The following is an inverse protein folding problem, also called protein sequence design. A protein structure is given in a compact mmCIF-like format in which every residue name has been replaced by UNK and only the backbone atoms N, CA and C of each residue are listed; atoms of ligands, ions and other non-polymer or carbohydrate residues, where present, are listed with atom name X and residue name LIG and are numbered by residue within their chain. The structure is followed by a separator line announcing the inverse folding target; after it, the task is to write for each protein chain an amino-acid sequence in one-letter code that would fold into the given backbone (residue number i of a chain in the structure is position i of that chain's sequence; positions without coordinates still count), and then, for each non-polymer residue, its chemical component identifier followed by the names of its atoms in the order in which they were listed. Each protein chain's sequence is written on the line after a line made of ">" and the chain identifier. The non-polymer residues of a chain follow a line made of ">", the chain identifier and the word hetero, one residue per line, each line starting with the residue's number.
data_IF_830852551413
#
_entry.id   IF_830852551413
#
_cell.length_a   1.000
_cell.length_b   1.000
_cell.length_c   1.000
_cell.angle_alpha   90.00
_cell.angle_beta   90.00
_cell.angle_gamma   90.00
#
_symmetry.space_group_name_H-M   'P 1'
#
loop_
_entity.id
_entity.type
_entity.pdbx_description
1 polymer ?
#
# COMPACT_ATOMS: atom_id res chain seq x y z
N UNK A 1 12.39 8.22 -34.05
CA UNK A 1 11.13 8.09 -32.99
C UNK A 1 10.82 6.59 -31.88
N UNK A 2 11.45 6.59 -30.93
CA UNK A 2 11.50 5.22 -30.40
C UNK A 2 10.61 5.52 -29.73
N UNK A 3 9.49 4.23 -30.25
CA UNK A 3 8.34 3.24 -29.46
C UNK A 3 8.69 3.31 -27.99
N UNK A 4 8.38 3.78 -27.00
CA UNK A 4 8.68 3.81 -25.72
C UNK A 4 7.39 2.23 -25.58
N UNK A 5 7.80 1.12 -25.95
CA UNK A 5 6.90 0.27 -25.89
C UNK A 5 6.87 -0.02 -23.85
N UNK A 6 5.42 0.27 -23.37
CA UNK A 6 5.33 0.27 -22.29
C UNK A 6 5.37 -1.25 -21.95
N UNK A 7 5.91 -1.78 -21.02
CA UNK A 7 5.54 -3.30 -20.97
C UNK A 7 4.88 -3.59 -19.40
N UNK A 8 3.69 -3.50 -20.41
CA UNK A 8 2.44 -3.19 -19.77
C UNK A 8 2.12 -4.44 -18.46
N UNK A 9 2.34 -5.47 -18.61
CA UNK A 9 2.45 -6.45 -18.15
C UNK A 9 3.18 -7.04 -16.77
N UNK A 10 4.60 -6.26 -16.78
CA UNK A 10 5.44 -6.43 -16.16
C UNK A 10 5.19 -5.16 -15.01
N UNK A 11 4.55 -3.97 -15.59
CA UNK A 11 4.61 -3.12 -14.79
C UNK A 11 3.23 -3.69 -13.74
N UNK A 12 2.10 -4.40 -14.53
CA UNK A 12 0.83 -4.81 -13.88
C UNK A 12 1.20 -5.55 -12.95
N UNK A 13 2.41 -6.60 -12.95
CA UNK A 13 2.70 -7.92 -12.15
C UNK A 13 3.57 -7.23 -10.86
N UNK A 14 4.09 -6.28 -10.83
CA UNK A 14 4.90 -5.44 -9.73
C UNK A 14 3.86 -4.79 -9.04
N UNK A 15 2.84 -4.08 -9.66
CA UNK A 15 1.66 -3.91 -8.79
C UNK A 15 0.93 -4.28 -8.09
N UNK A 16 0.95 -5.86 -8.43
CA UNK A 16 -0.26 -6.67 -7.52
C UNK A 16 1.01 -7.62 -6.66
N UNK A 17 2.26 -7.59 -7.00
CA UNK A 17 3.41 -7.64 -5.82
C UNK A 17 3.25 -6.79 -4.79
N UNK A 18 3.86 -5.16 -4.95
CA UNK A 18 3.13 -4.53 -3.98
C UNK A 18 2.03 -4.61 -3.32
N UNK A 19 0.77 -4.52 -3.92
CA UNK A 19 -0.90 -4.62 -3.13
C UNK A 19 -0.90 -6.37 -2.14
N UNK A 20 0.08 -7.06 -2.82
CA UNK A 20 -0.10 -8.59 -1.64
C UNK A 20 1.55 -8.33 -0.72
N UNK A 21 2.17 -7.51 -1.01
CA UNK A 21 3.01 -7.28 0.29
C UNK A 21 2.57 -6.41 1.26
N UNK A 22 1.78 -5.47 1.06
CA UNK A 22 1.04 -4.13 2.05
C UNK A 22 -0.35 -4.94 2.39
N UNK A 23 -0.84 -5.91 1.62
CA UNK A 23 -2.33 -6.26 2.45
C UNK A 23 -1.20 -7.52 3.97
N UNK A 24 -0.13 -8.05 3.19
CA UNK A 24 0.65 -8.87 4.40
C UNK A 24 1.16 -8.23 5.40
N UNK A 25 1.47 -6.61 5.29
CA UNK A 25 1.26 -6.25 6.43
C UNK A 25 0.63 -5.88 7.95
N UNK A 26 0.56 -7.28 9.06
CA UNK A 26 -0.35 -7.08 9.87
C UNK A 26 0.38 -6.43 11.15
N UNK A 27 -0.09 -5.52 11.99
CA UNK A 27 0.50 -5.58 12.72
C UNK A 27 0.08 -5.95 13.99
N UNK A 28 0.34 -7.19 14.86
CA UNK A 28 -0.28 -7.44 16.18
C UNK A 28 -0.34 -6.69 17.00
N UNK A 29 -1.62 -6.48 17.48
CA UNK A 29 -2.27 -6.05 18.69
C UNK A 29 -1.21 -6.29 20.10
N UNK A 30 -1.44 -5.19 20.56
CA UNK A 30 -0.46 -5.72 22.04
C UNK A 30 -1.27 -6.20 22.55
N UNK A 31 -0.90 -7.52 23.41
CA UNK A 31 -2.01 -8.24 24.54
C UNK A 31 -2.12 -7.13 25.60
N UNK A 32 -3.55 -7.52 25.92
CA UNK A 32 -3.69 -6.89 27.07
C UNK A 32 -3.68 -7.19 28.40
N UNK A 33 -2.19 -6.96 28.84
CA UNK A 33 -1.78 -7.46 29.99
C UNK A 33 -2.15 -6.79 31.01
N UNK A 34 -2.23 -5.11 31.03
CA UNK A 34 -2.50 -4.57 31.89
C UNK A 34 -3.68 -5.12 32.60
N UNK A 35 -3.53 -6.10 33.46
CA UNK A 35 -4.07 -5.93 34.87
C UNK A 35 -4.30 -5.23 35.64
N UNK A 36 -5.01 -4.80 37.12
CA UNK A 36 -5.50 -3.73 37.83
C UNK A 36 -4.09 -3.17 38.20
N UNK A 37 -2.92 -3.36 37.77
CA UNK A 37 -2.15 -2.80 38.06
C UNK A 37 -1.22 -1.95 36.84
N UNK A 38 -2.19 -0.81 36.45
CA UNK A 38 -1.79 0.39 35.29
C UNK A 38 -0.28 0.95 36.05
N UNK A 39 0.83 0.62 35.47
CA UNK A 39 1.99 1.28 35.59
C UNK A 39 1.89 2.48 34.52
N UNK A 40 2.42 3.94 34.61
CA UNK A 40 2.65 4.85 33.82
C UNK A 40 3.05 4.43 32.78
N UNK A 41 4.41 3.17 33.09
CA UNK A 41 4.78 2.48 31.75
C UNK A 41 3.86 1.70 30.81
N UNK A 42 3.12 0.77 31.23
CA UNK A 42 1.96 0.01 30.26
C UNK A 42 1.16 1.30 29.75
N UNK A 43 0.77 2.97 30.45
CA UNK A 43 -0.27 3.36 29.43
C UNK A 43 0.94 4.30 28.40
N UNK A 44 1.96 4.33 29.06
CA UNK A 44 2.60 5.35 27.61
C UNK A 44 3.13 4.04 26.60
N UNK A 45 3.26 2.80 26.79
CA UNK A 45 3.37 1.57 25.94
C UNK A 45 2.19 1.87 24.98
N UNK A 46 1.21 1.22 25.45
CA UNK A 46 -0.03 0.89 24.63
C UNK A 46 -0.94 2.40 23.86
N UNK A 47 -0.27 3.70 24.47
CA UNK A 47 -0.46 4.57 23.64
C UNK A 47 0.08 4.43 22.13
N UNK A 48 1.39 4.53 22.77
CA UNK A 48 2.29 4.36 21.61
C UNK A 48 2.26 3.00 20.54
N UNK A 49 2.08 1.53 21.06
CA UNK A 49 1.67 0.98 20.04
C UNK A 49 0.37 1.61 19.44
N UNK A 50 -0.86 2.14 19.84
CA UNK A 50 -1.85 2.83 18.81
C UNK A 50 -1.21 3.92 17.51
N UNK A 51 -0.51 4.81 18.68
CA UNK A 51 0.10 5.99 17.33
C UNK A 51 0.51 5.07 16.22
N UNK A 52 1.54 3.79 16.69
CA UNK A 52 2.56 2.99 15.37
C UNK A 52 1.35 2.75 14.50
N UNK A 53 0.28 1.88 15.22
CA UNK A 53 -0.62 1.27 14.50
C UNK A 53 -1.67 2.19 13.71
N UNK A 54 -2.29 3.42 13.88
CA UNK A 54 -2.47 4.35 13.39
C UNK A 54 -1.49 4.63 12.03
N UNK A 55 -0.16 5.11 12.22
CA UNK A 55 0.60 5.28 11.03
C UNK A 55 0.60 4.43 9.92
N UNK A 56 1.04 3.42 10.37
CA UNK A 56 1.31 1.75 9.33
C UNK A 56 -0.29 1.77 8.53
N UNK A 57 -1.56 1.68 9.17
CA UNK A 57 -2.61 1.40 8.76
C UNK A 57 -2.35 2.90 7.48
N UNK A 58 -2.33 4.30 7.60
CA UNK A 58 -2.66 5.09 7.22
C UNK A 58 -1.60 5.29 6.07
N UNK A 59 -0.26 5.07 6.29
CA UNK A 59 0.34 4.41 5.44
C UNK A 59 0.09 3.38 4.17
N UNK A 60 -0.71 2.13 4.59
CA UNK A 60 -1.14 1.37 3.79
C UNK A 60 -2.34 1.72 3.21
N UNK A 61 -2.93 2.74 3.16
CA UNK A 61 -4.23 3.47 2.71
C UNK A 61 -3.43 4.25 1.54
N UNK A 62 -2.79 5.38 2.23
CA UNK A 62 -2.05 5.91 0.88
C UNK A 62 -1.10 5.30 -0.38
N UNK A 63 -0.61 3.89 0.50
CA UNK A 63 -0.03 2.84 -0.84
C UNK A 63 -1.16 2.53 -2.04
N UNK A 64 -2.05 1.91 -1.23
CA UNK A 64 -3.04 1.06 -2.29
C UNK A 64 -3.17 2.41 -2.91
N UNK A 65 -3.67 3.10 -2.36
CA UNK A 65 -4.14 4.43 -3.42
C UNK A 65 -3.90 4.33 -4.36
N UNK A 66 -2.07 4.83 -4.32
CA UNK A 66 -1.12 5.24 -5.10
C UNK A 66 -1.08 3.85 -6.30
N UNK A 67 -0.68 2.69 -5.83
CA UNK A 67 -0.85 1.49 -6.53
C UNK A 67 -2.54 1.68 -7.18
N UNK A 68 -3.51 1.82 -7.18
CA UNK A 68 -4.72 1.87 -7.85
C UNK A 68 -4.42 2.76 -9.10
N UNK A 69 -3.75 4.16 -8.35
CA UNK A 69 -3.89 5.55 -9.86
C UNK A 69 -3.02 4.97 -10.72
N UNK A 70 -1.58 4.83 -10.36
CA UNK A 70 -0.82 4.10 -11.34
C UNK A 70 -1.19 3.19 -12.35
N UNK A 71 -2.27 2.00 -11.36
CA UNK A 71 -2.53 0.96 -12.16
C UNK A 71 -3.57 1.24 -13.40
N UNK A 72 -4.43 2.34 -13.20
CA UNK A 72 -5.45 3.60 -13.58
C UNK A 72 -4.39 3.99 -15.06
N UNK A 73 -3.32 5.10 -14.15
CA UNK A 73 -2.93 5.83 -15.55
C UNK A 73 -2.02 4.94 -16.53
N UNK A 74 -1.70 3.16 -16.07
CA UNK A 74 -0.82 2.67 -16.90
C UNK A 74 -1.96 1.95 -18.14
N UNK A 75 -2.85 1.98 -17.50
CA UNK A 75 -4.02 1.61 -18.37
C UNK A 75 -4.50 2.25 -19.34
N UNK A 76 -5.13 3.94 -18.89
CA UNK A 76 -4.97 4.58 -20.00
C UNK A 76 -4.13 5.25 -21.18
N UNK A 77 -2.33 4.47 -20.46
CA UNK A 77 -1.60 4.62 -21.57
C UNK A 77 -1.13 3.51 -22.76
N UNK A 78 -1.62 2.25 -22.16
CA UNK A 78 -2.19 1.12 -23.10
C UNK A 78 -2.95 1.71 -23.76
N UNK A 79 -4.32 1.95 -23.74
CA UNK A 79 -5.30 2.28 -24.72
C UNK A 79 -5.15 3.64 -25.49
N UNK A 80 -4.36 4.81 -25.23
CA UNK A 80 -3.57 5.54 -26.16
C UNK A 80 -2.91 5.08 -27.06
N UNK A 81 -1.67 3.89 -26.54
CA UNK A 81 -0.91 3.83 -27.69
C UNK A 81 -1.28 2.71 -28.66
N UNK A 82 -2.93 1.55 -28.42
CA UNK A 82 -3.26 1.08 -29.12
C UNK A 82 -4.07 2.08 -30.11
N UNK A 83 -4.45 2.90 -29.74
CA UNK A 83 -5.37 3.89 -30.68
C UNK A 83 -4.48 4.90 -31.41
N UNK A 84 -3.21 5.10 -31.29
CA UNK A 84 -2.61 5.34 -32.04
C UNK A 84 -2.04 4.86 -33.03
N UNK A 85 -1.86 2.84 -32.68
CA UNK A 85 -1.42 2.09 -33.59
C UNK A 85 -2.02 1.97 -34.25
N UNK A 86 -3.58 1.93 -34.40
CA UNK A 86 -4.88 1.45 -35.42
C UNK A 86 -5.08 2.59 -36.13
N UNK A 87 -4.79 3.71 -35.88
CA UNK A 87 -4.81 4.80 -37.17
C UNK A 87 -3.56 4.63 -38.33
#
# INVERSE_FOLDING_TARGET
>A
MGQIKLNYQTVMDKLDEVSQAVEALAMKKAADKAGENSLEFVTKWTAREAEVSEMVSSFKEALIKNVQDTRSNVKTLKEQDEAIAAK
#
